data_IF_097231441685
#
_entry.id   IF_097231441685
#
_cell.length_a   1.000
_cell.length_b   1.000
_cell.length_c   1.000
_cell.angle_alpha   90.00
_cell.angle_beta   90.00
_cell.angle_gamma   90.00
#
_symmetry.space_group_name_H-M   'P 1'
#
loop_
_entity.id
_entity.type
_entity.pdbx_description
1 polymer ?
#
# COMPACT_ATOMS: atom_id res chain seq x y z
N UNK A 1 18.58 12.04 -16.86
CA UNK A 1 17.50 11.37 -16.13
C UNK A 1 16.42 12.22 -16.30
N UNK A 2 15.02 12.22 -16.71
CA UNK A 2 14.03 12.75 -17.01
C UNK A 2 13.54 13.11 -15.29
N UNK A 3 12.47 14.00 -15.13
CA UNK A 3 12.03 14.27 -13.24
C UNK A 3 11.07 12.83 -12.94
N UNK A 4 10.66 12.10 -13.92
CA UNK A 4 9.57 10.69 -13.81
C UNK A 4 10.78 10.03 -14.09
N UNK A 5 11.49 9.60 -14.29
CA UNK A 5 12.78 8.49 -14.06
C UNK A 5 13.76 8.55 -12.75
N UNK A 6 13.48 9.78 -12.20
CA UNK A 6 14.56 10.03 -11.11
C UNK A 6 13.24 10.01 -9.82
N UNK A 7 12.08 10.26 -10.43
CA UNK A 7 11.16 10.09 -9.30
C UNK A 7 11.16 8.32 -9.33
N UNK A 8 10.66 7.51 -10.14
CA UNK A 8 10.51 6.34 -10.06
C UNK A 8 11.65 5.39 -9.97
N UNK A 9 12.53 5.78 -9.77
CA UNK A 9 13.77 4.88 -9.39
C UNK A 9 13.93 5.22 -7.63
N UNK A 10 13.68 6.81 -6.87
CA UNK A 10 13.59 7.00 -5.70
C UNK A 10 12.59 6.08 -4.74
N UNK A 11 11.17 6.08 -5.74
CA UNK A 11 9.97 4.87 -5.23
C UNK A 11 10.90 3.83 -5.22
N UNK A 12 11.16 3.06 -5.93
CA UNK A 12 11.77 1.51 -6.34
C UNK A 12 13.08 1.30 -5.41
N UNK A 13 14.03 2.70 -5.16
CA UNK A 13 14.75 2.23 -4.31
C UNK A 13 14.54 2.34 -2.94
N UNK A 14 13.31 3.26 -2.67
CA UNK A 14 13.30 3.87 -1.01
C UNK A 14 12.45 2.60 -0.67
N UNK A 15 11.49 1.87 -1.19
CA UNK A 15 10.05 1.21 -1.22
C UNK A 15 10.96 -0.81 -1.22
N UNK A 16 12.37 -0.91 -1.36
CA UNK A 16 12.68 -1.91 -1.75
C UNK A 16 12.72 -3.00 -0.41
N UNK A 17 12.00 -3.43 -0.44
CA UNK A 17 11.74 -4.47 0.95
C UNK A 17 12.85 -6.19 0.55
N UNK A 18 13.04 -6.16 1.79
CA UNK A 18 14.02 -7.79 2.04
C UNK A 18 12.92 -8.92 2.53
N UNK A 19 12.42 -9.70 1.99
CA UNK A 19 11.67 -11.12 2.02
C UNK A 19 10.36 -10.39 1.84
N UNK A 20 9.19 -11.11 2.58
CA UNK A 20 7.63 -10.57 2.27
C UNK A 20 7.41 -9.62 2.14
N UNK A 21 6.30 -9.27 1.19
CA UNK A 21 5.77 -7.75 1.61
C UNK A 21 4.50 -7.85 0.76
N UNK A 22 3.38 -6.45 1.20
CA UNK A 22 2.16 -6.44 0.66
C UNK A 22 2.94 -5.07 -0.04
N UNK A 23 1.57 -4.89 -1.65
CA UNK A 23 1.59 -3.92 -1.93
C UNK A 23 0.51 -2.93 -2.21
N UNK A 24 0.70 -2.05 -1.87
CA UNK A 24 -0.43 -1.03 -1.27
C UNK A 24 -1.12 0.16 -2.46
N UNK A 25 0.04 -0.10 -2.99
CA UNK A 25 -0.74 0.86 -4.86
C UNK A 25 0.96 1.52 -5.45
N UNK A 26 0.24 2.28 -6.18
CA UNK A 26 1.96 3.38 -6.81
C UNK A 26 2.07 4.33 -6.41
N UNK A 27 2.95 4.98 -6.65
CA UNK A 27 3.44 6.58 -6.52
C UNK A 27 2.98 7.16 -7.57
N UNK A 28 2.89 8.53 -6.95
CA UNK A 28 2.18 9.74 -8.07
C UNK A 28 3.22 11.20 -7.89
N UNK A 29 3.10 11.43 -9.36
CA UNK A 29 3.77 12.57 -9.55
C UNK A 29 3.28 13.81 -9.80
N UNK A 30 2.81 14.47 -9.05
CA UNK A 30 1.64 15.57 -9.66
C UNK A 30 0.27 14.81 -9.36
N UNK A 31 -0.56 14.72 -10.54
CA UNK A 31 -1.75 14.12 -10.61
C UNK A 31 -1.84 12.63 -11.51
N UNK A 32 -0.08 12.79 -11.97
CA UNK A 32 0.00 11.88 -12.75
C UNK A 32 0.55 9.96 -12.25
N UNK A 33 -0.12 9.15 -11.87
CA UNK A 33 0.04 7.64 -11.52
C UNK A 33 1.27 6.73 -11.71
N UNK A 34 2.26 6.63 -11.57
CA UNK A 34 3.48 5.98 -11.82
C UNK A 34 3.19 4.69 -11.67
N UNK A 35 2.39 4.15 -12.48
CA UNK A 35 1.91 2.52 -12.20
C UNK A 35 2.85 1.19 -12.20
N UNK A 36 4.30 1.75 -12.10
CA UNK A 36 5.30 1.22 -12.02
C UNK A 36 6.01 1.36 -10.64
N UNK A 37 5.92 2.27 -10.46
CA UNK A 37 6.51 2.56 -8.78
C UNK A 37 5.80 2.37 -7.98
N UNK A 38 6.14 0.96 -7.35
CA UNK A 38 5.50 0.09 -6.85
C UNK A 38 5.82 0.69 -5.04
N UNK A 39 4.98 0.86 -4.55
CA UNK A 39 4.70 1.33 -2.66
C UNK A 39 4.42 0.21 -2.09
N UNK A 40 6.27 -0.49 -1.65
CA UNK A 40 5.57 -1.83 -1.33
C UNK A 40 5.68 -2.09 0.57
N UNK A 41 5.27 -2.57 1.39
CA UNK A 41 5.68 -2.36 2.84
C UNK A 41 5.75 -4.00 3.21
N UNK A 42 7.01 -3.95 4.04
CA UNK A 42 7.04 -5.17 4.99
C UNK A 42 6.41 -6.13 5.47
N UNK A 43 6.26 -7.72 5.61
CA UNK A 43 5.13 -8.02 6.32
C UNK A 43 5.50 -7.44 8.00
N UNK A 44 7.06 -8.10 8.14
CA UNK A 44 7.72 -7.26 9.49
C UNK A 44 6.92 -6.06 10.20
N UNK A 45 6.32 -5.12 9.44
CA UNK A 45 6.48 -3.39 9.89
C UNK A 45 4.49 -4.06 10.19
N UNK A 46 4.11 -4.73 10.03
CA UNK A 46 2.73 -4.92 9.66
C UNK A 46 2.26 -4.92 11.35
N UNK A 47 2.78 -5.12 12.18
CA UNK A 47 2.85 -5.68 13.17
C UNK A 47 2.77 -4.42 14.59
N UNK A 48 2.91 -3.58 13.48
CA UNK A 48 2.03 -1.86 14.42
C UNK A 48 0.58 -1.37 13.79
N UNK A 49 0.22 -0.47 14.54
CA UNK A 49 -1.19 -0.15 14.18
C UNK A 49 -0.90 1.21 13.51
N UNK A 50 -2.24 0.66 12.70
CA UNK A 50 -2.07 1.39 11.17
C UNK A 50 -3.44 2.56 11.49
N UNK A 51 -3.79 3.78 11.09
CA UNK A 51 -4.96 4.42 11.13
C UNK A 51 -4.86 4.36 9.69
N UNK A 52 -6.04 4.23 8.59
CA UNK A 52 -6.56 4.42 7.12
C UNK A 52 -7.72 6.13 7.45
N UNK A 53 -7.36 6.76 7.03
CA UNK A 53 -8.15 8.13 7.27
C UNK A 53 -8.42 8.87 6.14
N UNK A 54 -9.21 9.35 5.73
CA UNK A 54 -9.91 10.26 4.85
C UNK A 54 -11.56 10.63 4.64
N UNK A 55 -11.89 11.32 3.92
CA UNK A 55 -13.40 11.80 3.07
C UNK A 55 -14.37 10.62 3.11
N UNK A 56 -15.42 10.54 3.12
CA UNK A 56 -16.76 9.84 2.98
C UNK A 56 -16.79 9.59 1.12
N UNK A 57 -16.32 8.42 0.47
CA UNK A 57 -15.88 7.82 -1.12
C UNK A 57 -14.90 8.03 -1.44
N UNK A 58 -13.65 8.49 -0.40
CA UNK A 58 -12.77 8.33 -1.31
C UNK A 58 -11.62 7.14 -0.60
N UNK A 59 -12.65 5.96 -0.48
CA UNK A 59 -12.22 4.31 -1.05
C UNK A 59 -11.92 4.02 0.59
N UNK A 60 -12.08 4.61 1.61
CA UNK A 60 -11.38 3.79 3.47
C UNK A 60 -11.87 1.99 3.36
N UNK A 61 -12.93 2.08 3.23
CA UNK A 61 -13.49 0.61 3.06
C UNK A 61 -12.70 -0.53 1.94
N UNK A 62 -12.51 -0.05 0.93
CA UNK A 62 -12.03 -0.49 -0.14
C UNK A 62 -10.41 -1.00 0.37
N UNK A 63 -9.71 0.21 0.48
CA UNK A 63 -8.67 -0.31 1.45
C UNK A 63 -7.96 -0.64 2.35
N UNK A 64 -8.88 -1.00 3.40
CA UNK A 64 -9.03 -1.84 4.25
C UNK A 64 -9.42 -3.66 3.87
N UNK A 65 -10.12 -3.19 2.96
CA UNK A 65 -10.67 -4.92 2.43
C UNK A 65 -9.48 -5.19 1.73
N UNK A 66 -8.57 -4.51 0.78
CA UNK A 66 -7.78 -4.81 -0.11
C UNK A 66 -6.21 -5.51 0.82
N UNK A 67 -6.00 -4.56 1.84
CA UNK A 67 -4.99 -4.35 2.92
C UNK A 67 -5.46 -6.04 3.32
N UNK A 68 -6.59 -6.19 4.31
CA UNK A 68 -6.88 -7.84 4.45
C UNK A 68 -6.75 -9.09 3.57
N UNK A 69 -7.16 -8.91 2.20
CA UNK A 69 -7.22 -9.93 1.06
C UNK A 69 -5.77 -9.85 1.38
N UNK A 70 -4.71 -9.29 1.23
CA UNK A 70 -3.56 -9.12 0.80
C UNK A 70 -2.41 -9.95 2.51
N UNK A 71 -3.16 -9.75 3.69
CA UNK A 71 -2.76 -10.60 4.52
C UNK A 71 -2.89 -11.87 4.51
N UNK A 72 -4.41 -11.67 4.05
CA UNK A 72 -4.85 -13.11 4.14
C UNK A 72 -4.46 -13.87 3.03
N UNK A 73 -3.93 -13.61 1.91
CA UNK A 73 -3.05 -14.27 0.69
C UNK A 73 -1.81 -14.77 1.12
N UNK A 74 -0.87 -13.93 2.40
CA UNK A 74 -0.11 -14.10 2.78
C UNK A 74 0.24 -15.13 3.69
N UNK A 75 -1.21 -15.93 4.31
CA UNK A 75 -1.21 -16.87 5.54
C UNK A 75 -1.29 -15.80 6.57
N UNK A 76 -1.56 -14.78 6.57
CA UNK A 76 -1.81 -14.00 8.18
C UNK A 76 -3.53 -14.51 8.12
N UNK A 77 -3.39 -14.35 9.44
CA UNK A 77 -5.26 -14.78 10.18
C UNK A 77 -5.13 -12.91 10.58
N UNK A 78 -6.39 -12.63 9.70
CA UNK A 78 -7.05 -11.43 9.97
C UNK A 78 -8.81 -11.54 10.57
N UNK A 79 -8.75 -10.51 11.46
CA UNK A 79 -9.97 -10.25 12.25
C UNK A 79 -10.64 -8.76 11.50
N UNK A 80 -11.07 -8.72 10.75
CA UNK A 80 -12.22 -7.53 10.37
C UNK A 80 -13.44 -7.20 11.51
N UNK A 81 -13.58 -5.81 11.88
CA UNK A 81 -15.18 -5.34 12.42
C UNK A 81 -14.98 -4.38 11.37
N UNK A 82 -16.02 -4.74 10.58
CA UNK A 82 -16.88 -3.57 9.66
C UNK A 82 -18.42 -3.35 10.29
N UNK A 83 -18.59 -2.00 11.04
CA UNK A 83 -19.17 -1.13 11.21
C UNK A 83 -20.55 -0.98 10.46
N UNK A 84 -20.07 -1.13 8.96
CA UNK A 84 -21.33 -0.35 7.80
C UNK A 84 -21.43 -0.91 6.63
N UNK A 85 -21.60 -2.37 6.32
CA UNK A 85 -21.72 -3.70 5.88
C UNK A 85 -22.36 -3.03 4.49
#
# INVERSE_FOLDING_TARGET
>A
MSTTEKFFEHINNGYKCKGDFITLGAGMLGEETITNALVNVPLKTLNRHGLIAGATGTGKTKTLQVLAENMSEKGIPVLLMDVKG
#
